data_IF_242924972394
#
_entry.id   IF_242924972394
#
_cell.length_a   1.000
_cell.length_b   1.000
_cell.length_c   1.000
_cell.angle_alpha   90.00
_cell.angle_beta   90.00
_cell.angle_gamma   90.00
#
_symmetry.space_group_name_H-M   'P 1'
#
loop_
_entity.id
_entity.type
_entity.pdbx_description
1 polymer ?
#
# COMPACT_ATOMS: atom_id res chain seq x y z
N UNK A 1 -36.87 -16.08 1.85
CA UNK A 1 -37.94 -14.72 2.26
C UNK A 1 -37.44 -13.46 2.55
N UNK A 2 -36.40 -12.24 1.55
CA UNK A 2 -35.53 -11.45 1.93
C UNK A 2 -36.47 -10.14 3.05
N UNK A 3 -36.44 -10.26 4.13
CA UNK A 3 -36.72 -9.32 5.47
C UNK A 3 -36.01 -8.01 4.63
N UNK A 4 -36.85 -7.19 3.66
CA UNK A 4 -35.74 -6.37 3.31
C UNK A 4 -36.67 -4.80 3.90
N UNK A 5 -36.92 -5.29 5.39
CA UNK A 5 -37.62 -3.85 5.97
C UNK A 5 -36.85 -2.69 5.88
N UNK A 6 -37.40 -1.36 5.40
CA UNK A 6 -36.64 0.01 5.42
C UNK A 6 -36.54 0.70 6.65
N UNK A 7 -34.93 0.50 7.42
CA UNK A 7 -34.97 1.43 8.36
C UNK A 7 -33.86 0.81 9.30
N UNK A 8 -33.92 -1.00 8.97
CA UNK A 8 -32.91 -1.75 9.72
C UNK A 8 -31.42 -0.97 9.04
N UNK A 9 -30.34 -0.76 10.22
CA UNK A 9 -29.02 0.12 10.43
C UNK A 9 -28.13 -1.43 9.71
N UNK A 10 -27.39 -1.36 8.52
CA UNK A 10 -26.12 -1.85 8.59
C UNK A 10 -25.78 -2.46 9.94
N UNK A 11 -25.27 -4.02 10.21
CA UNK A 11 -24.64 -4.56 10.70
C UNK A 11 -23.00 -4.70 10.62
N UNK A 12 -23.05 -4.25 9.24
CA UNK A 12 -21.27 -4.81 8.29
C UNK A 12 -20.73 -3.35 8.54
N UNK A 13 -19.98 -3.10 8.91
CA UNK A 13 -19.04 -1.64 8.88
C UNK A 13 -17.68 -2.25 7.79
N UNK A 14 -17.57 -0.99 6.92
CA UNK A 14 -16.77 -1.35 5.75
C UNK A 14 -15.73 -0.07 5.63
N UNK A 15 -14.57 -0.31 5.82
CA UNK A 15 -13.56 0.66 5.99
C UNK A 15 -12.83 1.05 4.34
N UNK A 16 -12.46 2.03 4.08
CA UNK A 16 -11.20 2.34 3.58
C UNK A 16 -10.62 3.51 4.09
N UNK A 17 -9.04 2.86 3.48
CA UNK A 17 -8.28 4.36 3.98
C UNK A 17 -6.76 5.06 2.92
N UNK A 18 -7.61 5.97 2.72
CA UNK A 18 -6.83 7.02 2.35
C UNK A 18 -5.52 7.73 2.81
N UNK A 19 -4.15 7.39 2.54
CA UNK A 19 -2.64 7.24 3.62
C UNK A 19 -2.28 8.36 2.44
N UNK A 20 -2.11 9.95 3.01
CA UNK A 20 -1.25 10.88 2.40
C UNK A 20 0.64 10.38 2.41
N UNK A 21 1.15 11.13 1.98
CA UNK A 21 2.45 10.77 1.73
C UNK A 21 3.31 11.72 2.50
N UNK A 22 4.38 11.08 3.22
CA UNK A 22 5.06 12.08 4.43
C UNK A 22 5.97 11.75 5.42
N UNK A 23 7.62 11.90 5.35
CA UNK A 23 8.18 11.35 6.09
C UNK A 23 8.17 11.03 7.42
N UNK A 24 8.23 11.92 7.98
CA UNK A 24 8.12 11.92 10.07
C UNK A 24 6.96 11.35 10.40
N UNK A 25 5.52 11.12 9.02
CA UNK A 25 3.96 11.61 9.66
C UNK A 25 3.82 9.88 9.54
N UNK A 26 4.71 8.75 9.04
CA UNK A 26 4.85 7.60 8.63
C UNK A 26 4.11 7.03 9.98
N UNK A 27 4.99 6.78 11.01
CA UNK A 27 4.64 6.38 12.58
C UNK A 27 3.08 7.01 13.13
N UNK A 28 2.90 7.67 12.79
CA UNK A 28 1.21 7.87 13.04
C UNK A 28 0.27 7.75 12.21
N UNK A 29 0.55 7.91 10.89
CA UNK A 29 -0.25 6.58 10.00
C UNK A 29 -0.24 5.51 10.61
N UNK A 30 0.92 4.76 11.01
CA UNK A 30 1.21 4.02 11.18
C UNK A 30 0.14 3.19 12.71
N UNK A 31 0.35 4.37 13.94
CA UNK A 31 -0.23 3.86 14.59
C UNK A 31 -2.32 4.49 14.36
N UNK A 32 -2.55 4.95 13.45
CA UNK A 32 -4.09 5.21 13.00
C UNK A 32 -4.41 3.51 12.42
N UNK A 33 -3.39 3.07 11.48
CA UNK A 33 -3.41 1.77 10.86
C UNK A 33 -4.03 0.30 12.18
N UNK A 34 -3.07 0.42 13.35
CA UNK A 34 -2.79 -0.32 14.23
C UNK A 34 -4.60 -0.29 14.90
N UNK A 35 -4.63 1.17 15.34
CA UNK A 35 -6.48 1.52 15.97
C UNK A 35 -7.36 0.77 14.76
N UNK A 36 -7.30 0.68 13.61
CA UNK A 36 -7.96 -0.34 12.40
C UNK A 36 -7.89 -1.42 12.84
N UNK A 37 -6.73 -1.87 12.78
CA UNK A 37 -6.99 -3.20 12.62
C UNK A 37 -7.22 -4.09 14.17
N UNK A 38 -7.29 -3.22 14.88
CA UNK A 38 -7.80 -3.56 16.17
C UNK A 38 -9.37 -3.21 16.78
N UNK A 39 -9.76 -2.45 15.70
CA UNK A 39 -10.79 -2.02 15.48
C UNK A 39 -11.69 -3.43 14.93
N UNK A 40 -11.00 -3.92 13.77
CA UNK A 40 -11.40 -5.25 12.68
C UNK A 40 -11.54 -6.24 13.90
N UNK A 41 -10.28 -6.72 14.49
CA UNK A 41 -10.11 -7.65 15.08
C UNK A 41 -11.07 -7.94 16.56
N UNK A 42 -11.67 -6.68 16.91
CA UNK A 42 -13.05 -6.64 18.32
C UNK A 42 -14.01 -6.85 17.59
N UNK A 43 -14.58 -6.93 16.51
CA UNK A 43 -15.41 -7.43 15.87
C UNK A 43 -15.33 -8.64 15.76
N UNK A 44 -17.13 -9.58 15.83
CA UNK A 44 -17.79 -10.66 16.02
C UNK A 44 -17.26 -11.34 17.62
N UNK A 45 -16.45 -10.39 18.93
CA UNK A 45 -16.28 -10.62 20.11
C UNK A 45 -17.48 -11.05 20.72
N UNK A 46 -17.62 -11.94 21.55
CA UNK A 46 -18.75 -11.92 22.65
C UNK A 46 -18.09 -10.75 23.65
N UNK A 47 -19.48 -10.20 24.24
CA UNK A 47 -19.45 -8.88 25.19
C UNK A 47 -19.16 -9.62 26.43
N UNK A 48 -18.32 -9.03 26.98
CA UNK A 48 -17.67 -9.64 28.44
C UNK A 48 -17.07 -8.73 29.31
N UNK A 49 -16.74 -8.51 30.57
CA UNK A 49 -16.06 -7.17 31.21
C UNK A 49 -14.34 -7.11 30.96
N UNK A 50 -14.18 -7.89 29.98
CA UNK A 50 -12.85 -7.86 29.26
C UNK A 50 -12.76 -7.23 28.03
N UNK A 51 -14.47 -6.87 28.03
CA UNK A 51 -14.42 -6.61 26.18
C UNK A 51 -13.83 -5.26 25.95
N UNK A 52 -12.81 -5.06 25.41
CA UNK A 52 -11.86 -3.84 25.17
C UNK A 52 -12.77 -2.92 24.72
N UNK A 53 -12.48 -1.73 24.98
CA UNK A 53 -13.09 -0.43 23.94
C UNK A 53 -13.77 -0.59 23.00
N UNK A 54 -13.03 -1.36 22.08
CA UNK A 54 -13.70 -1.39 20.37
C UNK A 54 -14.84 -2.57 20.25
N UNK A 55 -15.11 -3.37 21.32
CA UNK A 55 -15.80 -4.11 21.38
C UNK A 55 -17.52 -3.55 22.45
N UNK A 56 -16.59 -2.68 22.64
CA UNK A 56 -18.36 -1.62 23.09
C UNK A 56 -18.58 -1.26 22.56
N UNK A 57 -17.80 0.05 21.43
CA UNK A 57 -18.08 0.83 20.50
C UNK A 57 -18.48 0.42 19.60
N UNK A 58 -18.47 -0.85 19.07
CA UNK A 58 -18.84 -1.74 17.70
C UNK A 58 -20.27 -2.01 18.36
N UNK A 59 -20.85 -2.54 19.48
CA UNK A 59 -22.04 -2.71 20.14
C UNK A 59 -23.04 -1.89 20.08
N UNK A 60 -22.37 -0.32 20.73
CA UNK A 60 -22.87 1.17 20.67
C UNK A 60 -23.75 1.33 19.49
N UNK A 61 -22.48 1.08 18.21
CA UNK A 61 -23.08 1.44 17.38
C UNK A 61 -23.74 0.52 16.53
N UNK A 62 -23.95 -0.56 17.19
CA UNK A 62 -24.81 -1.59 16.34
C UNK A 62 -24.03 -2.56 15.06
N UNK A 63 -22.57 -2.75 15.08
CA UNK A 63 -21.96 -3.33 14.06
C UNK A 63 -21.62 -4.57 14.28
N UNK A 64 -21.43 -5.57 14.35
CA UNK A 64 -21.59 -6.77 14.34
C UNK A 64 -19.93 -7.41 13.74
N UNK A 65 -19.84 -6.76 12.67
CA UNK A 65 -18.61 -7.31 11.71
C UNK A 65 -18.13 -6.10 10.96
N UNK A 66 -16.51 -5.97 11.21
CA UNK A 66 -15.77 -5.09 10.42
C UNK A 66 -14.80 -5.57 9.26
N UNK A 67 -14.45 -4.93 8.35
CA UNK A 67 -13.86 -5.19 7.70
C UNK A 67 -12.94 -3.82 6.63
N UNK A 68 -12.35 -4.15 6.42
CA UNK A 68 -11.02 -2.97 5.90
C UNK A 68 -11.01 -3.55 3.84
N UNK A 69 -11.54 -2.69 2.98
CA UNK A 69 -11.63 -3.45 1.47
C UNK A 69 -10.74 -2.34 0.45
N UNK A 70 -10.54 -1.22 1.19
CA UNK A 70 -9.49 -0.17 0.24
C UNK A 70 -8.52 -0.19 1.13
N UNK A 71 -6.80 -0.22 0.70
CA UNK A 71 -5.91 1.05 1.11
C UNK A 71 -5.10 1.72 0.24
N UNK A 72 -5.41 2.57 0.05
CA UNK A 72 -4.86 3.73 -1.03
C UNK A 72 -3.85 4.57 -0.08
N UNK A 73 -2.41 4.41 -0.86
CA UNK A 73 -1.34 4.95 0.03
C UNK A 73 -0.19 5.57 -1.08
N UNK A 74 0.11 7.04 -0.57
CA UNK A 74 1.90 7.43 -1.02
C UNK A 74 2.70 7.37 -0.18
N UNK A 75 3.87 7.16 -0.51
CA UNK A 75 5.49 7.20 0.45
C UNK A 75 4.82 6.45 1.41
N UNK A 76 5.27 7.41 2.57
CA UNK A 76 4.51 6.43 4.11
C UNK A 76 3.20 6.00 3.65
N UNK A 77 2.20 6.45 3.22
CA UNK A 77 1.05 5.87 3.52
C UNK A 77 1.61 4.80 2.27
N UNK A 78 1.65 4.76 1.47
CA UNK A 78 2.05 3.64 0.74
C UNK A 78 2.23 2.48 1.56
N UNK A 79 3.61 2.52 2.06
CA UNK A 79 4.00 1.84 3.28
C UNK A 79 3.84 1.21 3.99
N UNK A 80 2.33 2.04 4.84
CA UNK A 80 1.58 1.75 5.96
C UNK A 80 0.71 0.93 5.24
N UNK A 81 -0.08 1.33 3.86
CA UNK A 81 -0.59 0.14 3.19
C UNK A 81 -0.35 -0.92 2.78
N UNK A 82 0.96 -1.39 2.80
CA UNK A 82 1.60 -2.35 2.28
C UNK A 82 1.73 -3.25 3.58
N UNK A 83 2.35 -2.94 4.76
CA UNK A 83 2.16 -3.56 6.35
C UNK A 83 0.58 -4.05 6.53
N UNK A 84 -0.20 -3.19 6.80
CA UNK A 84 -1.97 -3.02 6.65
C UNK A 84 -1.86 -4.60 5.92
N UNK A 85 -2.33 -4.32 4.37
CA UNK A 85 -2.61 -5.42 3.76
C UNK A 85 -1.66 -6.69 4.14
N UNK A 86 -0.52 -6.77 4.23
CA UNK A 86 -0.10 -8.21 4.85
C UNK A 86 -0.42 -8.56 6.05
N UNK A 87 -0.97 -7.57 7.46
CA UNK A 87 -1.91 -7.37 8.22
C UNK A 87 -3.19 -8.76 7.86
N UNK A 88 -3.63 -7.60 7.40
CA UNK A 88 -5.46 -8.30 6.95
C UNK A 88 -5.25 -9.39 5.96
N UNK A 89 -5.03 -10.11 5.16
CA UNK A 89 -4.44 -11.19 4.18
C UNK A 89 -3.69 -12.02 4.53
N UNK A 90 -2.64 -11.94 5.12
CA UNK A 90 -1.50 -12.90 5.99
C UNK A 90 -1.66 -13.29 7.22
N UNK A 91 -2.14 -12.69 8.09
CA UNK A 91 -2.38 -12.49 9.63
C UNK A 91 -1.20 -12.00 9.90
N UNK A 92 0.02 -11.45 9.04
CA UNK A 92 1.13 -10.61 9.89
C UNK A 92 0.93 -9.72 11.05
N UNK A 93 1.10 -10.09 12.36
CA UNK A 93 1.16 -9.27 13.65
C UNK A 93 1.10 -7.81 13.10
N UNK A 94 0.54 -7.21 13.80
CA UNK A 94 0.44 -5.43 13.62
C UNK A 94 0.49 -4.78 15.54
N UNK A 95 1.25 -3.71 15.18
CA UNK A 95 1.62 -3.30 16.46
C UNK A 95 2.96 -3.71 16.77
N UNK A 96 3.89 -3.76 18.07
CA UNK A 96 5.12 -3.59 18.07
C UNK A 96 6.18 -4.03 16.79
N UNK A 97 5.99 -5.13 16.62
CA UNK A 97 6.81 -5.72 15.38
C UNK A 97 6.58 -4.56 14.19
N UNK A 98 6.12 -3.59 13.77
CA UNK A 98 5.20 -2.89 12.96
C UNK A 98 6.51 -2.06 13.12
N UNK A 99 6.52 -1.26 14.35
CA UNK A 99 6.94 -0.37 14.89
C UNK A 99 8.50 -0.42 14.68
N UNK A 100 8.93 -1.45 15.05
CA UNK A 100 10.30 -1.91 14.91
C UNK A 100 10.82 -1.59 13.55
N UNK A 101 9.91 -2.61 12.70
CA UNK A 101 10.28 -1.79 11.14
C UNK A 101 10.18 -0.34 10.99
N UNK A 102 9.58 0.62 11.54
CA UNK A 102 9.48 2.30 11.07
C UNK A 102 10.67 2.38 11.94
N UNK A 103 11.25 2.18 12.88
CA UNK A 103 12.53 2.47 13.37
C UNK A 103 13.85 1.85 12.54
N UNK A 104 13.86 0.61 12.42
CA UNK A 104 14.87 0.40 11.49
C UNK A 104 14.77 1.22 10.13
N UNK A 105 13.32 1.26 9.40
CA UNK A 105 13.51 2.07 8.12
C UNK A 105 13.23 3.43 8.38
N UNK A 106 13.08 4.30 9.26
CA UNK A 106 13.10 5.37 9.59
C UNK A 106 14.98 5.83 9.71
N UNK A 107 15.82 5.30 10.24
CA UNK A 107 17.00 4.91 10.34
C UNK A 107 17.84 5.53 9.18
N UNK A 108 18.21 7.05 8.95
CA UNK A 108 18.41 8.09 8.11
C UNK A 108 19.45 7.59 7.67
N UNK A 109 20.99 7.43 9.33
CA UNK A 109 22.05 6.82 9.12
C UNK A 109 22.35 6.02 8.40
N UNK A 110 21.47 4.74 8.60
CA UNK A 110 21.58 3.70 8.00
C UNK A 110 21.09 3.53 6.49
N UNK A 111 20.40 4.41 6.43
CA UNK A 111 19.90 4.76 4.87
C UNK A 111 21.01 5.32 4.32
N UNK A 112 22.21 6.26 4.14
CA UNK A 112 22.82 7.06 4.02
C UNK A 112 24.09 6.45 2.90
N UNK A 113 24.33 6.86 1.61
CA UNK A 113 25.51 6.49 1.45
C UNK A 113 26.44 7.53 1.58
N UNK A 114 27.29 6.62 2.05
CA UNK A 114 28.83 7.27 2.61
C UNK A 114 28.97 8.05 1.25
N UNK A 115 29.55 9.69 1.84
CA UNK A 115 30.15 9.99 0.81
C UNK A 115 31.62 9.93 0.46
N UNK A 116 31.46 10.09 -0.88
CA UNK A 116 33.20 9.86 -1.32
C UNK A 116 33.67 11.00 -2.68
N UNK A 117 34.66 10.85 -1.66
CA UNK A 117 35.71 12.78 -2.25
C UNK A 117 35.52 12.58 -3.61
N UNK A 118 35.18 13.63 -4.44
CA UNK A 118 34.60 13.86 -5.97
C UNK A 118 33.87 13.10 -6.55
N UNK A 119 32.99 12.71 -5.94
CA UNK A 119 31.94 11.55 -6.60
C UNK A 119 30.37 11.90 -5.51
N UNK A 120 29.72 12.83 -7.07
CA UNK A 120 28.31 13.25 -6.27
C UNK A 120 27.04 12.26 -7.04
N UNK A 121 26.80 11.06 -5.86
CA UNK A 121 25.94 10.07 -5.72
C UNK A 121 24.38 10.63 -6.23
N UNK A 122 23.65 9.55 -7.25
CA UNK A 122 22.45 9.94 -7.30
C UNK A 122 21.46 9.72 -6.23
N UNK A 123 21.60 9.59 -5.28
CA UNK A 123 20.68 9.94 -4.22
C UNK A 123 21.29 9.76 -3.15
N UNK A 124 20.88 10.63 -1.93
CA UNK A 124 21.53 10.83 -0.38
C UNK A 124 21.62 9.14 0.06
N UNK A 125 20.00 8.48 0.10
CA UNK A 125 20.25 7.33 0.71
C UNK A 125 20.08 6.16 -0.68
N UNK A 126 19.79 5.07 0.39
CA UNK A 126 20.22 3.59 -0.34
C UNK A 126 18.27 2.95 -0.54
N UNK A 127 17.75 3.45 -1.25
CA UNK A 127 16.24 2.75 -1.71
C UNK A 127 16.99 1.11 -2.06
N UNK A 128 17.35 0.66 -3.16
CA UNK A 128 17.39 -0.16 -3.31
C UNK A 128 18.05 -1.85 -2.46
N UNK A 129 19.40 -1.00 -1.76
CA UNK A 129 20.58 -2.12 -1.38
C UNK A 129 20.26 -1.88 0.20
N UNK A 130 18.84 -1.14 0.66
CA UNK A 130 18.87 -1.00 2.18
C UNK A 130 17.18 -0.99 2.77
N UNK A 131 16.69 0.13 1.45
CA UNK A 131 15.35 0.40 1.94
C UNK A 131 14.49 -0.87 1.40
N UNK A 132 14.24 -1.36 0.39
CA UNK A 132 13.70 -2.40 -0.36
C UNK A 132 14.15 -3.83 0.42
N UNK A 133 15.54 -4.13 1.04
CA UNK A 133 15.93 -5.32 1.58
C UNK A 133 15.46 -5.69 3.19
N UNK A 134 15.38 -4.16 3.68
CA UNK A 134 15.24 -4.87 4.88
C UNK A 134 13.58 -4.51 5.39
N UNK A 135 12.61 -3.68 4.24
CA UNK A 135 11.55 -3.73 4.18
C UNK A 135 11.30 -5.28 3.77
N UNK A 136 11.71 -6.05 2.97
CA UNK A 136 11.83 -7.21 2.41
C UNK A 136 11.51 -8.39 3.63
N UNK A 137 13.04 -8.36 4.17
CA UNK A 137 13.26 -9.17 5.63
C UNK A 137 12.45 -8.84 6.26
N UNK A 138 12.16 -7.70 6.93
CA UNK A 138 11.05 -7.30 7.75
C UNK A 138 9.48 -8.18 7.82
N UNK A 139 9.05 -8.04 6.38
CA UNK A 139 7.66 -8.71 6.09
C UNK A 139 7.85 -10.30 6.36
N UNK A 140 9.13 -11.06 6.14
CA UNK A 140 9.24 -12.20 5.31
C UNK A 140 9.25 -12.77 7.39
N UNK A 141 9.92 -11.57 7.77
CA UNK A 141 10.20 -12.60 9.81
C UNK A 141 8.86 -12.06 10.25
N UNK A 142 8.36 -11.27 10.07
CA UNK A 142 6.39 -10.72 10.91
C UNK A 142 5.30 -11.62 10.47
N UNK A 143 5.81 -12.34 9.12
CA UNK A 143 4.73 -13.00 8.45
C UNK A 143 4.83 -14.48 9.41
N UNK A 144 6.04 -14.62 9.66
CA UNK A 144 6.21 -16.17 10.43
C UNK A 144 5.51 -16.25 11.63
N UNK A 145 5.01 -15.23 12.30
CA UNK A 145 4.61 -15.10 13.12
C UNK A 145 2.90 -14.66 13.33
N UNK A 146 2.47 -15.08 12.05
CA UNK A 146 1.02 -15.11 11.65
C UNK A 146 0.61 -16.45 12.54
N UNK A 147 -0.89 -15.80 12.97
CA UNK A 147 -1.68 -17.17 13.57
C UNK A 147 -2.23 -18.06 12.66
N UNK A 148 -2.42 -19.63 13.03
CA UNK A 148 -3.26 -20.54 12.01
C UNK A 148 -4.38 -20.57 11.79
N UNK A 149 -5.31 -19.87 12.19
CA UNK A 149 -6.86 -19.57 11.94
C UNK A 149 -6.95 -17.99 11.62
N UNK A 150 -6.22 -17.44 11.39
CA UNK A 150 -6.70 -16.13 10.55
C UNK A 150 -7.37 -15.95 9.56
N UNK A 151 -8.24 -15.09 9.72
CA UNK A 151 -9.29 -14.78 8.62
C UNK A 151 -9.24 -14.07 7.86
N UNK A 152 -8.65 -13.61 6.28
CA UNK A 152 -8.32 -12.91 5.68
C UNK A 152 -10.20 -11.97 5.09
N UNK A 153 -9.87 -10.56 4.77
CA UNK A 153 -11.23 -10.40 4.31
C UNK A 153 -11.49 -10.82 2.85
N UNK A 154 -12.82 -11.03 3.24
CA UNK A 154 -13.47 -10.98 1.50
C UNK A 154 -12.95 -10.53 0.33
N UNK A 155 -12.78 -9.63 0.38
CA UNK A 155 -11.95 -8.64 -0.61
C UNK A 155 -10.67 -7.90 -0.11
N UNK A 156 -9.57 -7.57 -0.61
CA UNK A 156 -9.01 -6.46 -0.09
C UNK A 156 -8.41 -5.89 -1.58
N UNK A 157 -8.31 -3.74 -1.83
CA UNK A 157 -7.68 -3.61 -2.97
C UNK A 157 -6.82 -2.85 -2.35
N UNK A 158 -5.41 -2.91 -1.98
CA UNK A 158 -3.93 -1.87 -1.93
C UNK A 158 -3.38 -1.17 -3.44
N UNK A 159 -3.90 0.22 -2.92
CA UNK A 159 -3.57 0.99 -3.96
C UNK A 159 -2.05 1.74 -3.69
N UNK A 160 -1.05 1.93 -4.47
CA UNK A 160 0.22 3.02 -4.20
C UNK A 160 0.31 3.71 -5.23
N UNK A 161 0.41 5.31 -5.02
CA UNK A 161 0.91 6.27 -5.98
C UNK A 161 2.39 5.83 -6.17
N UNK A 162 2.76 6.16 -7.84
CA UNK A 162 3.97 6.37 -8.06
C UNK A 162 4.00 7.38 -9.63
N UNK A 163 5.31 8.04 -9.80
CA UNK A 163 5.35 8.85 -10.72
C UNK A 163 6.73 8.46 -11.73
N UNK A 164 5.94 8.44 -13.26
CA UNK A 164 7.46 7.93 -13.98
C UNK A 164 8.37 9.38 -14.44
N UNK A 165 9.69 8.48 -13.95
CA UNK A 165 10.37 9.44 -14.80
C UNK A 165 10.42 10.09 -16.16
N UNK A 166 10.40 9.29 -16.32
CA UNK A 166 10.14 9.75 -18.09
C UNK A 166 9.13 9.58 -18.60
N UNK A 167 8.18 10.51 -18.96
CA UNK A 167 6.26 10.64 -19.49
C UNK A 167 6.97 9.79 -20.37
N UNK A 168 5.65 8.90 -20.30
CA UNK A 168 4.66 7.83 -21.32
C UNK A 168 3.97 8.94 -22.50
N UNK A 169 4.47 8.35 -23.41
CA UNK A 169 3.49 9.16 -24.60
C UNK A 169 2.69 8.30 -25.05
N UNK A 170 1.44 9.33 -24.08
CA UNK A 170 -0.42 9.04 -24.83
C UNK A 170 -0.60 9.63 -26.29
N UNK A 171 -1.84 9.06 -26.56
CA UNK A 171 -2.35 9.46 -27.68
C UNK A 171 -4.06 9.62 -26.66
N UNK A 172 -4.25 10.88 -26.42
CA UNK A 172 -5.81 11.59 -26.09
C UNK A 172 -6.85 11.69 -27.13
N UNK A 173 -7.91 11.06 -27.21
CA UNK A 173 -9.25 11.33 -28.46
C UNK A 173 -9.79 12.40 -27.85
N UNK A 174 -9.85 13.46 -28.41
CA UNK A 174 -10.67 14.37 -27.97
C UNK A 174 -12.02 14.05 -28.51
N UNK A 175 -13.51 14.59 -28.13
CA UNK A 175 -14.50 14.06 -28.60
C UNK A 175 -14.99 14.80 -30.19
N UNK A 176 -13.99 16.06 -30.61
CA UNK A 176 -13.83 15.95 -32.21
C UNK A 176 -12.41 16.62 -32.21
N UNK A 177 -11.89 15.68 -33.96
CA UNK A 177 -10.50 16.54 -33.73
C UNK A 177 -9.63 15.23 -34.43
N UNK A 178 -8.25 14.94 -34.41
CA UNK A 178 -7.34 14.05 -34.52
C UNK A 178 -6.78 13.88 -32.72
N UNK A 179 -6.72 12.67 -32.74
CA UNK A 179 -5.85 12.07 -31.37
C UNK A 179 -4.12 13.09 -30.83
N UNK A 180 -4.25 13.52 -30.02
CA UNK A 180 -3.31 14.31 -29.37
C UNK A 180 -2.71 13.90 -28.66
N UNK A 181 -0.67 14.03 -28.95
CA UNK A 181 0.04 13.54 -28.11
C UNK A 181 -0.07 14.01 -26.64
N UNK A 182 0.25 13.37 -25.37
CA UNK A 182 0.14 13.95 -24.13
C UNK A 182 1.37 13.45 -23.54
N UNK A 183 2.55 14.00 -22.73
CA UNK A 183 2.87 13.24 -21.68
C UNK A 183 2.20 12.57 -20.01
N UNK A 184 2.02 11.58 -20.08
CA UNK A 184 1.93 10.88 -19.07
C UNK A 184 3.09 10.37 -17.76
N UNK A 185 2.90 11.31 -17.01
CA UNK A 185 3.93 10.47 -15.77
C UNK A 185 3.01 10.16 -14.25
N UNK A 186 2.06 10.26 -14.32
CA UNK A 186 1.48 9.28 -12.97
C UNK A 186 0.86 7.57 -13.19
N UNK A 187 1.98 7.13 -12.53
CA UNK A 187 1.83 5.72 -12.36
C UNK A 187 1.13 5.55 -10.74
N UNK A 188 0.63 4.26 -10.68
CA UNK A 188 0.95 3.18 -9.67
C UNK A 188 0.36 2.14 -9.44
N UNK A 189 1.06 0.82 -8.35
CA UNK A 189 0.54 -0.07 -8.30
C UNK A 189 -1.01 -0.65 -7.68
N UNK A 190 -1.52 -1.85 -7.97
CA UNK A 190 -2.69 -2.05 -7.51
C UNK A 190 -2.38 -3.60 -7.29
N UNK A 191 -2.45 -4.18 -6.24
CA UNK A 191 -2.84 -5.66 -5.20
C UNK A 191 -4.44 -5.80 -4.93
N UNK A 192 -4.51 -6.78 -5.66
CA UNK A 192 -6.25 -7.08 -5.22
C UNK A 192 -5.76 -8.63 -4.23
N UNK A 193 -6.87 -8.73 -3.80
CA UNK A 193 -7.26 -9.78 -2.74
C UNK A 193 -8.79 -10.46 -3.61
N UNK A 194 -9.25 -11.43 -3.84
CA UNK A 194 -10.56 -11.69 -3.67
C UNK A 194 -10.40 -13.76 -4.07
N UNK A 195 -11.79 -13.97 -3.63
CA UNK A 195 -11.47 -15.91 -3.59
C UNK A 195 -11.33 -16.22 -4.62
N UNK A 196 -11.33 -15.75 -5.96
CA UNK A 196 -11.00 -15.90 -7.27
C UNK A 196 -9.73 -15.15 -7.61
N UNK A 197 -9.18 -14.39 -7.42
CA UNK A 197 -7.95 -13.62 -8.00
C UNK A 197 -7.41 -12.99 -6.77
N UNK A 198 -6.14 -12.99 -6.62
CA UNK A 198 -5.23 -12.61 -5.42
C UNK A 198 -3.74 -12.38 -5.88
N UNK A 199 -3.46 -11.17 -5.56
CA UNK A 199 -1.95 -10.89 -5.39
C UNK A 199 -1.34 -11.49 -4.25
N UNK A 200 -1.88 -11.72 -3.59
CA UNK A 200 -1.39 -12.44 -2.24
C UNK A 200 -1.32 -13.92 -2.34
N UNK A 201 -0.82 -14.83 -3.07
CA UNK A 201 -0.91 -16.12 -3.17
C UNK A 201 -0.68 -16.62 -1.73
N UNK A 202 -1.24 -17.84 -1.46
CA UNK A 202 -0.62 -18.84 -0.35
C UNK A 202 -0.30 -20.30 -1.47
N UNK A 203 1.05 -20.62 -0.94
CA UNK A 203 1.34 -21.73 -1.53
C UNK A 203 1.60 -22.65 -0.15
N UNK A 204 1.81 -23.75 -0.93
CA UNK A 204 2.82 -25.05 0.52
C UNK A 204 4.22 -24.63 -0.04
N UNK A 205 4.93 -24.38 -0.80
CA UNK A 205 6.49 -24.25 -1.22
C UNK A 205 6.71 -23.13 -0.59
N UNK A 206 5.99 -21.79 -0.31
CA UNK A 206 6.33 -20.18 -0.15
C UNK A 206 6.69 -19.58 -1.39
N UNK A 207 7.04 -20.06 -2.39
CA UNK A 207 8.10 -19.63 -3.57
C UNK A 207 7.09 -18.63 -4.17
N UNK A 208 5.51 -18.67 -4.38
CA UNK A 208 5.04 -17.82 -4.59
C UNK A 208 4.39 -16.11 -4.10
N UNK A 209 4.52 -16.59 -2.40
CA UNK A 209 4.48 -15.80 -1.83
C UNK A 209 5.65 -14.89 -1.32
N UNK A 210 6.71 -15.77 -1.33
CA UNK A 210 7.92 -14.58 -1.86
C UNK A 210 8.31 -13.70 -2.82
N UNK A 211 7.50 -14.56 -3.77
CA UNK A 211 7.15 -13.10 -5.00
C UNK A 211 6.71 -12.39 -4.54
N UNK A 212 5.31 -12.37 -4.29
CA UNK A 212 4.57 -11.42 -3.91
C UNK A 212 4.99 -10.55 -2.74
N UNK A 213 5.92 -10.96 -1.35
CA UNK A 213 6.51 -10.18 -0.98
C UNK A 213 7.47 -9.15 -1.61
N UNK A 214 8.45 -9.54 -2.32
CA UNK A 214 8.96 -8.95 -3.40
C UNK A 214 8.49 -7.14 -4.31
N UNK A 215 7.37 -8.20 -4.33
CA UNK A 215 6.18 -6.77 -5.39
C UNK A 215 5.92 -6.20 -4.56
N UNK A 216 5.30 -6.59 -3.07
CA UNK A 216 4.74 -5.69 -2.44
C UNK A 216 5.87 -4.55 -1.81
N UNK A 217 7.13 -4.93 -1.45
CA UNK A 217 8.23 -4.28 -0.40
C UNK A 217 8.61 -3.45 -1.93
N UNK A 218 8.86 -3.72 -2.92
CA UNK A 218 9.74 -3.15 -4.21
C UNK A 218 8.54 -1.88 -4.49
N UNK A 219 6.87 -2.17 -4.39
CA UNK A 219 6.16 -0.89 -4.80
C UNK A 219 5.94 0.15 -3.26
N UNK A 220 5.94 -0.34 -2.02
CA UNK A 220 6.16 0.42 -1.08
C UNK A 220 7.66 1.62 -0.84
N UNK A 221 8.52 0.85 -1.68
CA UNK A 221 10.12 1.25 -2.05
C UNK A 221 9.85 2.44 -2.85
N UNK A 222 9.05 2.00 -3.79
CA UNK A 222 9.01 3.00 -5.37
C UNK A 222 8.52 4.27 -4.77
N UNK A 223 7.13 3.72 -4.20
CA UNK A 223 6.23 4.76 -3.83
C UNK A 223 6.96 5.82 -3.21
N UNK A 224 8.10 5.55 -2.37
CA UNK A 224 8.59 6.32 -1.40
C UNK A 224 10.01 7.39 -1.89
N UNK A 225 10.36 7.06 -3.32
CA UNK A 225 11.37 7.30 -3.66
C UNK A 225 11.78 8.80 -4.01
N UNK A 226 11.83 9.40 -2.89
CA UNK A 226 11.76 10.54 -3.59
C UNK A 226 12.66 11.63 -4.00
N UNK A 227 12.81 12.63 -4.99
CA UNK A 227 13.90 12.88 -5.67
C UNK A 227 15.19 13.38 -4.73
N UNK A 228 16.02 12.68 -5.03
CA UNK A 228 17.24 13.51 -4.02
C UNK A 228 17.77 12.90 -2.99
N UNK A 229 16.64 12.00 -2.40
CA UNK A 229 16.61 11.26 -1.07
C UNK A 229 17.22 9.88 -1.34
N UNK A 230 16.03 9.27 -2.30
CA UNK A 230 16.21 7.94 -3.13
C UNK A 230 16.55 7.88 -4.60
N UNK A 231 17.04 6.80 -4.88
CA UNK A 231 17.25 7.20 -6.09
C UNK A 231 15.56 6.59 -6.97
N UNK A 232 15.57 6.67 -8.33
CA UNK A 232 14.43 5.71 -8.88
C UNK A 232 14.57 4.99 -8.92
N UNK A 233 13.61 4.11 -8.52
CA UNK A 233 13.07 2.59 -8.75
C UNK A 233 13.01 1.96 -10.24
N UNK A 234 13.66 0.55 -10.39
CA UNK A 234 13.81 0.18 -11.95
C UNK A 234 12.60 -1.02 -11.80
N UNK A 235 11.45 -1.06 -12.11
CA UNK A 235 10.64 -2.00 -12.18
C UNK A 235 10.56 -2.99 -13.94
N UNK A 236 10.62 -3.95 -13.27
CA UNK A 236 10.37 -4.58 -14.75
C UNK A 236 8.67 -4.88 -15.15
N UNK A 237 8.62 -4.82 -16.63
CA UNK A 237 7.13 -4.41 -17.37
C UNK A 237 6.85 -4.27 -18.59
N UNK A 238 7.63 -5.08 -19.09
CA UNK A 238 7.84 -4.92 -20.78
C UNK A 238 7.47 -6.48 -20.76
N UNK A 239 6.45 -6.88 -22.00
CA UNK A 239 5.74 -7.76 -22.54
C UNK A 239 6.77 -9.40 -22.55
N UNK A 240 8.44 -9.29 -22.89
CA UNK A 240 8.95 -10.26 -23.21
C UNK A 240 9.24 -11.05 -21.66
N UNK A 241 10.39 -11.76 -22.03
CA UNK A 241 10.92 -12.75 -20.98
C UNK A 241 12.02 -11.64 -20.12
N UNK A 242 11.89 -11.69 -18.90
CA UNK A 242 12.19 -10.91 -18.21
C UNK A 242 14.22 -11.25 -18.73
N UNK A 243 15.19 -9.96 -18.39
CA UNK A 243 16.50 -10.13 -19.08
C UNK A 243 17.39 -10.29 -17.80
N UNK A 244 18.43 -11.27 -17.16
CA UNK A 244 19.04 -11.75 -16.66
C UNK A 244 20.04 -11.21 -15.94
N UNK A 245 19.70 -10.62 -15.29
CA UNK A 245 20.63 -9.35 -14.77
C UNK A 245 20.47 -9.89 -12.93
N UNK A 246 22.07 -9.10 -11.79
CA UNK A 246 22.34 -9.35 -11.57
C UNK A 246 22.57 -8.22 -10.22
N UNK A 247 21.85 -7.43 -9.36
CA UNK A 247 20.32 -8.69 -9.36
C UNK A 247 19.31 -8.32 -10.06
N UNK A 248 18.58 -9.16 -10.15
CA UNK A 248 17.33 -9.30 -10.61
C UNK A 248 16.45 -8.43 -10.21
N UNK A 249 15.85 -7.81 -11.56
CA UNK A 249 14.46 -6.64 -11.32
C UNK A 249 13.47 -7.16 -10.58
N UNK A 250 12.91 -6.51 -10.36
CA UNK A 250 11.09 -7.07 -9.86
C UNK A 250 10.35 -6.38 -10.59
N UNK A 251 9.75 -7.95 -11.04
CA UNK A 251 8.89 -7.98 -11.92
C UNK A 251 7.21 -7.43 -11.13
N UNK A 252 6.87 -6.43 -12.02
CA UNK A 252 5.95 -5.66 -11.37
C UNK A 252 4.45 -6.08 -12.33
N UNK A 253 4.55 -6.66 -13.49
CA UNK A 253 3.27 -7.21 -14.42
C UNK A 253 2.62 -7.18 -13.84
N UNK A 254 1.37 -7.03 -14.13
CA UNK A 254 -0.38 -7.08 -13.94
C UNK A 254 -0.59 -6.56 -12.65
N UNK A 255 0.46 -5.88 -11.85
CA UNK A 255 0.32 -5.24 -10.47
C UNK A 255 0.92 -3.46 -10.39
N UNK A 256 1.28 -3.04 -11.87
CA UNK A 256 1.65 -2.05 -12.24
C UNK A 256 1.08 -1.44 -13.45
N UNK A 257 0.74 0.07 -13.09
CA UNK A 257 0.24 0.73 -14.47
C UNK A 257 0.88 1.03 -15.50
N UNK A 258 1.97 0.56 -15.71
CA UNK A 258 2.96 0.89 -16.40
C UNK A 258 3.43 -0.72 -17.22
N UNK A 259 2.55 -1.81 -17.07
CA UNK A 259 2.70 -3.02 -17.26
C UNK A 259 2.43 -3.01 -18.65
N UNK A 260 3.05 -3.61 -19.84
CA UNK A 260 3.54 -3.16 -21.38
C UNK A 260 4.60 -1.75 -21.86
N UNK A 261 4.51 -1.18 -21.24
CA UNK A 261 5.29 0.37 -21.28
C UNK A 261 6.25 0.71 -20.69
N UNK A 262 7.44 -0.28 -21.14
CA UNK A 262 8.61 0.16 -20.35
C UNK A 262 9.56 1.13 -21.09
N UNK A 263 10.49 2.22 -20.13
CA UNK A 263 11.06 3.24 -20.64
C UNK A 263 11.91 2.77 -21.87
N UNK A 264 12.34 3.39 -23.04
CA UNK A 264 12.73 3.30 -24.09
C UNK A 264 14.64 3.06 -23.41
N UNK A 265 15.18 1.97 -24.45
CA UNK A 265 16.21 1.44 -23.89
C UNK A 265 16.86 1.06 -21.79
N UNK A 266 15.70 1.09 -21.62
CA UNK A 266 16.06 0.24 -19.93
C UNK A 266 15.52 -1.15 -19.91
N UNK A 267 15.79 -2.12 -20.89
CA UNK A 267 15.35 -3.33 -20.89
C UNK A 267 13.94 -4.16 -20.15
N UNK A 268 13.32 -3.24 -21.00
CA UNK A 268 11.45 -3.16 -20.54
C UNK A 268 11.46 -3.28 -18.89
N UNK A 269 12.49 -2.71 -18.18
CA UNK A 269 11.87 -1.56 -17.35
C UNK A 269 11.22 -0.32 -17.44
N UNK A 270 10.69 0.66 -16.30
CA UNK A 270 10.45 1.44 -16.08
C UNK A 270 11.22 1.92 -14.97
N UNK A 271 11.44 3.53 -14.87
CA UNK A 271 11.97 4.21 -13.92
C UNK A 271 11.01 4.64 -13.21
N UNK A 272 10.36 4.35 -12.14
CA UNK A 272 9.52 4.96 -11.50
C UNK A 272 10.08 5.75 -9.54
N UNK A 273 9.37 7.41 -9.61
CA UNK A 273 9.77 7.59 -8.42
C UNK A 273 8.43 7.88 -7.54
N UNK A 274 8.75 8.66 -6.41
CA UNK A 274 7.78 8.63 -5.18
C UNK A 274 6.24 9.24 -5.97
N UNK A 275 5.21 8.71 -5.22
CA UNK A 275 3.56 9.02 -5.84
C UNK A 275 3.24 10.51 -5.79
N UNK A 276 3.66 11.14 -4.24
CA UNK A 276 3.97 12.71 -4.15
C UNK A 276 4.41 13.83 -4.90
N UNK A 277 4.78 13.15 -5.73
CA UNK A 277 5.24 14.12 -6.67
C UNK A 277 4.04 15.41 -7.76
N UNK A 278 2.97 13.62 -7.94
CA UNK A 278 1.54 14.07 -8.81
C UNK A 278 0.15 13.72 -8.25
N UNK A 279 0.83 12.73 -6.98
CA UNK A 279 -0.67 12.54 -6.53
C UNK A 279 0.19 11.80 -4.93
N UNK A 280 0.09 13.05 -4.07
CA UNK A 280 0.64 12.72 -2.79
C UNK A 280 -0.75 12.48 -1.54
N UNK A 281 -2.15 12.93 -2.14
CA UNK A 281 -3.30 12.33 -1.74
C UNK A 281 -4.16 11.82 -2.35
N UNK A 282 -3.83 10.32 -1.67
CA UNK A 282 -4.94 9.34 -3.27
C UNK A 282 -6.33 9.07 -2.69
N UNK A 283 -6.70 10.08 -2.27
CA UNK A 283 -8.33 10.13 -1.73
C UNK A 283 -9.28 9.77 -3.06
N UNK A 284 -8.85 10.36 -3.98
CA UNK A 284 -9.65 9.63 -5.70
C UNK A 284 -9.36 8.02 -5.59
N UNK A 285 -8.45 7.97 -4.86
CA UNK A 285 -8.65 5.77 -5.47
C UNK A 285 -9.50 5.41 -4.76
N UNK A 286 -9.32 6.20 -3.01
CA UNK A 286 -10.02 5.30 -2.28
C UNK A 286 -11.53 5.29 -2.46
N UNK A 287 -12.00 6.34 -3.16
CA UNK A 287 -13.64 6.77 -3.54
C UNK A 287 -13.71 5.64 -4.52
N UNK A 288 -13.21 5.79 -5.62
CA UNK A 288 -13.36 4.91 -7.02
C UNK A 288 -13.24 3.59 -6.72
N UNK A 289 -12.32 3.03 -5.73
CA UNK A 289 -11.73 1.60 -5.59
C UNK A 289 -13.38 1.53 -4.60
N UNK A 290 -13.71 2.32 -3.73
CA UNK A 290 -14.99 1.84 -2.98
C UNK A 290 -16.12 1.51 -3.83
N UNK A 291 -16.63 2.35 -4.46
CA UNK A 291 -18.00 2.25 -5.19
C UNK A 291 -17.74 1.03 -5.80
N UNK A 292 -16.49 0.58 -6.42
CA UNK A 292 -16.38 -0.91 -7.15
C UNK A 292 -16.56 -2.31 -5.68
N UNK A 293 -16.18 -1.91 -4.49
CA UNK A 293 -16.07 -3.17 -3.40
C UNK A 293 -17.20 -3.91 -3.73
N UNK A 294 -16.56 -5.08 -3.83
CA UNK A 294 -18.37 -5.99 -3.34
C UNK A 294 -18.57 -6.19 -2.29
N UNK A 295 -19.72 -6.27 -1.83
CA UNK A 295 -20.30 -6.66 -0.72
C UNK A 295 -21.59 -7.42 -0.36
N UNK A 296 -21.50 -8.52 0.74
CA UNK A 296 -22.47 -9.58 0.27
C UNK A 296 -23.70 -9.10 1.28
N UNK A 297 -23.19 -7.91 2.02
CA UNK A 297 -24.68 -8.04 3.11
C UNK A 297 -24.86 -6.28 2.71
N UNK A 298 -26.15 -5.61 3.22
CA UNK A 298 -25.79 -4.55 3.49
C UNK A 298 -25.17 -3.67 4.41
N UNK A 299 -24.28 -2.95 4.18
CA UNK A 299 -22.64 -2.51 4.21
C UNK A 299 -22.24 -1.02 4.66
N UNK A 300 -22.72 -0.43 5.57
CA UNK A 300 -21.65 0.96 5.93
C UNK A 300 -20.60 1.31 5.65
N UNK A 301 -20.37 2.09 4.44
CA UNK A 301 -18.81 2.29 4.13
C UNK A 301 -18.52 3.67 4.52
N UNK A 302 -17.07 3.47 5.27
CA UNK A 302 -16.61 4.82 5.71
C UNK A 302 -15.17 4.57 5.12
N UNK A 303 -14.98 6.30 4.81
CA UNK A 303 -13.73 6.93 3.74
C UNK A 303 -12.80 6.76 5.09
N UNK A 304 -12.01 6.80 5.48
CA UNK A 304 -10.82 7.35 6.74
C UNK A 304 -9.67 7.86 5.67
N UNK A 305 -9.59 9.43 5.81
CA UNK A 305 -8.39 9.91 5.01
C UNK A 305 -7.35 9.98 6.43
N UNK A 306 -6.17 9.75 6.17
CA UNK A 306 -5.34 10.19 7.43
C UNK A 306 -4.18 11.11 6.25
N UNK A 307 -4.43 12.36 7.44
CA UNK A 307 -3.52 13.12 7.20
C UNK A 307 -3.05 13.96 8.02
N UNK A 308 -1.80 13.55 8.66
CA UNK A 308 -1.33 13.85 10.27
C UNK A 308 -1.00 15.56 9.87
N UNK A 309 -1.68 16.78 10.19
CA UNK A 309 -1.24 17.97 10.66
C UNK A 309 -0.33 18.14 12.35
N UNK A 310 0.90 18.23 12.01
CA UNK A 310 1.59 18.72 13.18
C UNK A 310 0.62 20.06 14.07
N UNK A 311 0.70 19.83 15.33
CA UNK A 311 0.38 20.90 15.63
C UNK A 311 0.79 22.56 15.78
N UNK A 312 0.36 23.44 15.26
CA UNK A 312 0.91 24.85 15.48
C UNK A 312 1.51 24.91 16.56
N UNK A 313 2.77 25.99 16.72
CA UNK A 313 3.25 26.64 17.85
C UNK A 313 2.54 27.62 17.65
N UNK A 314 2.02 27.74 19.45
CA UNK A 314 0.93 28.43 19.76
C UNK A 314 1.96 30.32 19.31
N UNK A 315 1.85 31.40 18.68
CA UNK A 315 2.16 32.76 18.45
C UNK A 315 2.66 32.96 19.80
N UNK A 316 4.17 33.63 19.30
CA UNK A 316 4.87 34.21 20.52
C UNK A 316 4.03 35.36 21.09
#
# INVERSE_FOLDING_TARGET
MSDDRPGRPSTELRLALAMRGGVSLAVWMGGACCETAALRSAAGRAPGPEAGLYTGLLRACGYEDVDIDVLAGTSAGGLNGVLLACHLVYGMPFGPGVRDVWLRLGDLEGLLRRSTPFHVPTSLMRGDEVFYEELRAALGRLLKEAPADWRPPASLRLILTATRLRPRRDLVRPTLGRPLPVGRSNAYFRFRHRTSLTDFPVDSTGVAREGALNRLAYAARTSSSFPGAFEPARVYVGNGPQPVEKPPRVDMRGVSSETGYPDENLNGCAELMDGGLLDNIPVAWAVRAVAGAPAVRKADRWLLFLQPVPPFPPPP
#
